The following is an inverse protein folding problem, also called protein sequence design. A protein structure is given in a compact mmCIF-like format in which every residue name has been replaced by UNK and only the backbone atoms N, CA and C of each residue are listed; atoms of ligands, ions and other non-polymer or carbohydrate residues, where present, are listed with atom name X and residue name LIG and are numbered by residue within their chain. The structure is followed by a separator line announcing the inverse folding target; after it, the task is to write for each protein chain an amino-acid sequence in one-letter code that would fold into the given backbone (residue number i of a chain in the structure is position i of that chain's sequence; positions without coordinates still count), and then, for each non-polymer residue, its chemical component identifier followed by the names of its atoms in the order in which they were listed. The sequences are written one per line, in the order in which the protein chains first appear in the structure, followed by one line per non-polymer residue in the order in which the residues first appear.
data_IF_730639753804
#
_entry.id   IF_730639753804
#
_cell.length_a   1.000
_cell.length_b   1.000
_cell.length_c   1.000
_cell.angle_alpha   90.00
_cell.angle_beta   90.00
_cell.angle_gamma   90.00
#
_symmetry.space_group_name_H-M   'P 1'
#
loop_
_entity.id
_entity.type
_entity.pdbx_description
1 polymer ?
#
# COMPACT_ATOMS: atom_id res chain seq x y z
N UNK A 1 -18.34 24.76 -10.12
CA UNK A 1 -19.59 23.77 -9.55
C UNK A 1 -19.43 23.06 -8.43
N UNK A 2 -20.26 23.34 -6.67
CA UNK A 2 -19.96 22.50 -6.03
C UNK A 2 -20.53 21.49 -6.10
N UNK A 3 -19.96 20.08 -5.65
CA UNK A 3 -20.39 18.63 -5.42
C UNK A 3 -20.99 18.17 -3.74
N UNK A 4 -22.00 17.94 -3.68
CA UNK A 4 -22.57 17.10 -2.92
C UNK A 4 -21.51 16.34 -2.49
N UNK A 5 -21.48 15.37 -0.87
CA UNK A 5 -20.32 14.43 -0.56
C UNK A 5 -20.67 13.24 -1.23
N UNK A 6 -21.43 13.22 -1.63
CA UNK A 6 -21.98 11.70 -2.27
C UNK A 6 -21.52 11.70 -3.55
N UNK A 7 -21.74 12.79 -4.77
CA UNK A 7 -21.17 13.20 -5.91
C UNK A 7 -19.89 13.23 -5.61
N UNK A 8 -18.90 13.82 -5.27
CA UNK A 8 -17.68 14.05 -4.61
C UNK A 8 -17.36 12.31 -4.36
N UNK A 9 -17.43 11.28 -3.73
CA UNK A 9 -17.11 10.50 -3.55
C UNK A 9 -17.05 9.29 -4.92
N UNK A 10 -18.46 9.59 -5.19
CA UNK A 10 -18.62 8.72 -6.49
C UNK A 10 -17.34 9.06 -7.95
N UNK A 11 -17.28 10.72 -7.98
CA UNK A 11 -16.22 11.44 -8.50
C UNK A 11 -14.98 10.41 -8.28
N UNK A 12 -14.67 10.70 -6.96
CA UNK A 12 -13.08 10.17 -6.68
C UNK A 12 -12.99 8.94 -6.88
N UNK A 13 -14.05 7.98 -6.56
CA UNK A 13 -14.24 6.21 -6.91
C UNK A 13 -13.69 5.95 -8.64
N UNK A 14 -14.30 6.74 -9.51
CA UNK A 14 -14.15 6.54 -10.55
C UNK A 14 -12.59 6.97 -10.86
N UNK A 15 -11.84 7.54 -10.39
CA UNK A 15 -10.73 7.66 -10.44
C UNK A 15 -9.68 6.73 -10.58
N UNK A 16 -9.17 6.56 -11.59
CA UNK A 16 -7.85 5.36 -11.85
C UNK A 16 -6.70 5.63 -11.04
N UNK A 17 -5.60 4.60 -10.62
CA UNK A 17 -4.65 4.79 -10.40
C UNK A 17 -3.69 5.63 -11.58
N UNK A 18 -2.64 6.58 -11.70
CA UNK A 18 -1.96 6.79 -12.87
C UNK A 18 -1.17 5.65 -13.30
N UNK A 19 -1.41 5.13 -14.56
CA UNK A 19 -1.08 4.33 -15.38
C UNK A 19 0.55 3.41 -15.48
N UNK A 20 1.50 4.90 -14.79
CA UNK A 20 2.91 5.12 -14.84
C UNK A 20 2.90 4.61 -13.27
N UNK A 21 2.06 4.67 -12.26
CA UNK A 21 2.06 4.68 -11.12
C UNK A 21 2.89 3.78 -10.93
N UNK A 22 4.52 3.26 -9.96
CA UNK A 22 5.10 2.24 -9.76
C UNK A 22 6.80 2.56 -9.10
N UNK A 23 7.14 1.66 -8.36
CA UNK A 23 8.53 1.97 -7.62
C UNK A 23 9.34 2.14 -8.75
N UNK A 24 10.71 3.19 -7.78
CA UNK A 24 11.74 3.85 -8.41
C UNK A 24 12.71 2.53 -8.87
N UNK A 25 13.05 2.44 -10.29
CA UNK A 25 13.49 1.47 -11.10
C UNK A 25 15.25 1.19 -9.88
N UNK A 26 15.47 2.07 -9.38
CA UNK A 26 16.68 1.99 -8.67
C UNK A 26 16.36 2.18 -7.27
N UNK A 27 15.07 1.81 -7.00
CA UNK A 27 15.13 0.97 -5.45
C UNK A 27 15.77 0.13 -4.93
N UNK A 28 17.02 0.47 -3.98
CA UNK A 28 17.68 -0.40 -3.31
C UNK A 28 16.84 -1.90 -2.89
N UNK A 29 17.19 -3.17 -2.87
CA UNK A 29 16.87 -3.96 -2.44
C UNK A 29 16.61 -4.02 -1.10
N UNK A 30 17.02 -3.66 -0.38
CA UNK A 30 16.65 -3.75 1.23
C UNK A 30 15.75 -2.67 1.91
N UNK A 31 15.33 -1.51 0.53
CA UNK A 31 14.48 -0.46 0.91
C UNK A 31 13.33 -1.30 0.55
N UNK A 32 13.17 -2.00 -0.19
CA UNK A 32 12.12 -2.87 -0.84
C UNK A 32 11.78 -3.91 -0.36
N UNK A 33 12.38 -4.73 0.42
CA UNK A 33 12.51 -5.55 1.41
C UNK A 33 11.50 -5.08 2.40
N UNK A 34 12.23 -3.62 3.14
CA UNK A 34 11.78 -3.25 4.20
C UNK A 34 10.46 -2.77 4.26
N UNK A 35 9.83 -1.96 2.88
CA UNK A 35 8.34 -1.59 2.53
C UNK A 35 7.95 -2.69 1.92
N UNK A 36 7.84 -3.82 1.63
CA UNK A 36 7.25 -5.30 1.91
C UNK A 36 6.74 -6.12 3.22
N UNK A 37 7.65 -6.05 4.32
CA UNK A 37 7.41 -6.42 5.02
C UNK A 37 6.56 -5.38 6.27
N UNK A 38 6.88 -4.18 6.20
CA UNK A 38 5.65 -3.07 6.46
C UNK A 38 4.46 -3.44 5.79
N UNK A 39 3.88 -3.64 4.73
CA UNK A 39 3.26 -4.02 3.70
C UNK A 39 2.32 -4.84 4.99
N UNK A 40 2.80 -6.16 4.98
CA UNK A 40 2.36 -7.29 5.53
C UNK A 40 2.32 -6.93 7.01
N UNK A 41 2.42 -5.98 7.67
CA UNK A 41 2.21 -5.64 8.57
C UNK A 41 1.03 -4.59 8.80
N UNK A 42 0.43 -4.63 7.68
CA UNK A 42 -0.98 -3.24 7.53
C UNK A 42 0.02 -2.28 6.87
N UNK A 43 0.65 -1.80 6.78
CA UNK A 43 1.33 -0.91 5.73
C UNK A 43 1.25 0.70 6.57
N UNK A 44 1.04 1.29 6.08
CA UNK A 44 0.77 2.93 6.45
C UNK A 44 0.04 3.05 7.26
N UNK A 45 -1.79 2.57 7.10
CA UNK A 45 -2.44 2.48 7.82
C UNK A 45 -2.35 1.41 9.26
N UNK A 46 -1.76 0.44 9.27
CA UNK A 46 -1.28 -0.48 10.40
C UNK A 46 0.07 -0.17 11.51
N UNK A 47 0.32 1.63 10.55
CA UNK A 47 1.25 2.32 11.88
C UNK A 47 2.84 1.75 11.58
N UNK A 48 3.13 1.43 9.87
CA UNK A 48 4.25 0.75 9.44
C UNK A 48 5.83 0.32 10.77
N UNK A 49 4.75 -0.99 11.55
CA UNK A 49 5.64 -1.96 11.79
C UNK A 49 5.92 -3.38 11.68
N UNK A 50 6.69 -3.63 11.57
CA UNK A 50 7.30 -5.34 11.75
C UNK A 50 6.07 -5.88 12.70
N UNK A 51 5.10 -6.34 11.77
CA UNK A 51 4.20 -7.41 12.78
C UNK A 51 4.77 -8.66 12.13
N UNK A 52 5.55 -9.16 13.29
CA UNK A 52 6.87 -10.64 13.21
C UNK A 52 5.58 -11.69 13.29
N UNK A 53 4.57 -11.77 13.57
CA UNK A 53 3.53 -13.00 13.76
C UNK A 53 3.30 -13.25 12.23
N UNK A 54 2.46 -11.88 11.51
CA UNK A 54 1.90 -12.23 10.20
C UNK A 54 2.89 -12.80 9.21
N UNK A 55 4.05 -11.72 9.74
CA UNK A 55 5.16 -12.01 8.17
C UNK A 55 5.64 -13.68 8.67
N UNK A 56 5.96 -14.06 9.66
CA UNK A 56 6.33 -15.53 10.05
C UNK A 56 5.04 -16.51 9.10
N UNK A 57 3.94 -16.15 9.54
CA UNK A 57 2.98 -16.84 9.11
C UNK A 57 2.67 -16.15 7.48
N UNK A 58 3.11 -15.92 6.79
CA UNK A 58 2.75 -15.54 5.59
C UNK A 58 3.51 -16.15 4.52
N UNK A 59 5.51 -16.17 5.50
CA UNK A 59 6.62 -16.61 4.74
C UNK A 59 6.33 -18.39 4.87
N UNK A 60 5.69 -18.85 6.60
CA UNK A 60 5.60 -20.17 6.09
C UNK A 60 3.99 -20.85 5.80
N UNK A 61 3.42 -20.07 4.78
CA UNK A 61 2.25 -20.71 4.41
C UNK A 61 2.62 -20.80 2.61
N UNK A 62 2.96 -21.99 2.35
CA UNK A 62 3.31 -22.75 1.38
C UNK A 62 2.42 -22.34 -0.42
#
# INVERSE_FOLDING_TARGET
RELSPDEAQTLLAQRTAHPELRPDEDLPADTRLWAALQALGGGTWGGCVYDVEEIERRLHKG
#
